data_IF_318151809262
#
_entry.id   IF_318151809262
#
_cell.length_a   1.000
_cell.length_b   1.000
_cell.length_c   1.000
_cell.angle_alpha   90.00
_cell.angle_beta   90.00
_cell.angle_gamma   90.00
#
_symmetry.space_group_name_H-M   'P 1'
#
loop_
_entity.id
_entity.type
_entity.pdbx_description
1 polymer ?
#
# COMPACT_ATOMS: atom_id res chain seq x y z
N UNK A 1 -23.81 23.65 45.64
CA UNK A 1 -22.30 24.05 45.30
C UNK A 1 -21.43 22.82 44.40
N UNK A 2 -21.02 22.53 43.68
CA UNK A 2 -20.21 23.09 42.44
C UNK A 2 -19.01 22.16 42.77
N UNK A 3 -17.84 21.28 41.78
CA UNK A 3 -18.76 21.06 40.01
C UNK A 3 -17.56 20.37 39.62
N UNK A 4 -18.34 19.43 38.97
CA UNK A 4 -17.64 17.99 37.90
C UNK A 4 -16.48 18.90 37.47
N UNK A 5 -15.23 17.95 37.62
CA UNK A 5 -13.95 18.22 36.69
C UNK A 5 -13.99 17.82 35.36
N UNK A 6 -13.82 18.22 34.46
CA UNK A 6 -14.10 18.01 33.41
C UNK A 6 -13.17 17.01 32.49
N UNK A 7 -13.07 15.60 32.03
CA UNK A 7 -12.17 14.87 31.27
C UNK A 7 -12.65 15.36 29.81
N UNK A 8 -11.93 16.19 28.76
CA UNK A 8 -12.17 15.91 27.53
C UNK A 8 -11.05 15.55 26.89
N UNK A 9 -11.61 15.33 25.95
CA UNK A 9 -11.13 15.12 24.31
C UNK A 9 -12.18 13.95 23.27
N UNK A 10 -13.01 14.11 22.99
CA UNK A 10 -12.80 14.72 21.37
C UNK A 10 -13.73 13.28 20.47
N UNK A 11 -14.64 13.40 20.42
CA UNK A 11 -15.26 12.29 19.29
C UNK A 11 -15.36 12.98 18.29
N UNK A 12 -15.12 12.03 17.71
CA UNK A 12 -14.91 12.25 15.82
C UNK A 12 -16.13 12.40 15.36
N UNK A 13 -16.47 13.94 14.91
CA UNK A 13 -17.50 13.88 13.71
C UNK A 13 -17.16 14.92 12.50
N UNK A 14 -16.98 14.09 11.64
CA UNK A 14 -16.24 14.72 10.19
C UNK A 14 -17.78 15.03 9.63
N UNK A 15 -18.46 16.05 9.72
CA UNK A 15 -19.65 15.91 8.41
C UNK A 15 -19.12 16.03 7.10
N UNK A 16 -19.87 15.47 5.90
CA UNK A 16 -19.44 15.47 4.66
C UNK A 16 -20.33 16.38 3.85
N UNK A 17 -20.27 17.38 4.67
CA UNK A 17 -20.87 18.83 4.48
C UNK A 17 -19.43 20.13 4.20
N UNK A 18 -18.94 20.34 3.97
CA UNK A 18 -18.23 21.61 3.30
C UNK A 18 -18.90 22.19 1.69
N UNK A 19 -19.68 22.95 1.94
CA UNK A 19 -20.11 23.82 1.22
C UNK A 19 -19.19 24.58 0.70
N UNK A 20 -18.63 24.81 -0.76
CA UNK A 20 -17.31 25.23 -1.45
C UNK A 20 -17.92 26.89 -1.33
N UNK A 21 -17.47 27.51 -0.70
CA UNK A 21 -17.60 29.12 -0.70
C UNK A 21 -16.57 29.70 -1.64
N UNK A 22 -17.16 30.06 -2.79
CA UNK A 22 -16.89 31.09 -3.75
C UNK A 22 -15.97 31.60 -3.30
N UNK A 23 -14.88 31.67 -3.06
CA UNK A 23 -13.62 33.04 -2.96
C UNK A 23 -13.24 33.39 -4.59
N UNK A 24 -13.25 34.86 -4.88
CA UNK A 24 -12.45 35.10 -6.23
C UNK A 24 -10.79 34.56 -6.40
N UNK A 25 -11.01 34.77 -8.02
CA UNK A 25 -10.56 34.06 -8.63
C UNK A 25 -8.87 34.84 -8.45
N UNK A 26 -7.29 34.41 -7.70
CA UNK A 26 -6.24 34.49 -8.18
C UNK A 26 -5.32 34.10 -9.46
N UNK A 27 -5.16 34.64 -10.40
CA UNK A 27 -4.49 34.21 -11.39
C UNK A 27 -3.04 35.12 -11.01
N UNK A 28 -1.70 34.52 -11.00
CA UNK A 28 -0.59 35.01 -10.73
C UNK A 28 0.04 33.78 -11.17
N UNK A 29 0.57 33.42 -12.13
CA UNK A 29 1.41 32.25 -13.20
C UNK A 29 2.72 31.96 -12.14
N UNK A 30 3.14 30.44 -11.56
CA UNK A 30 4.15 29.76 -12.24
C UNK A 30 3.86 27.89 -11.17
N UNK A 31 2.33 27.56 -11.64
CA UNK A 31 2.36 26.23 -10.86
C UNK A 31 3.02 25.51 -12.25
N UNK A 32 4.28 25.50 -11.74
CA UNK A 32 5.27 24.09 -12.65
C UNK A 32 4.26 22.94 -12.61
N UNK A 33 3.26 22.76 -13.42
CA UNK A 33 2.12 21.16 -12.81
C UNK A 33 3.22 20.11 -12.73
N UNK A 34 3.13 19.76 -11.25
CA UNK A 34 3.77 18.66 -11.08
C UNK A 34 2.51 17.77 -11.53
N UNK A 35 3.04 17.45 -12.63
CA UNK A 35 2.33 16.35 -13.70
C UNK A 35 2.25 15.21 -12.46
N UNK A 36 1.35 14.95 -11.76
CA UNK A 36 1.12 13.96 -10.66
C UNK A 36 1.64 12.23 -11.92
N UNK A 37 2.56 12.23 -11.67
CA UNK A 37 2.58 10.81 -12.13
C UNK A 37 1.75 10.04 -11.44
N UNK A 38 0.95 10.15 -12.37
CA UNK A 38 0.09 9.01 -12.05
C UNK A 38 0.70 7.42 -12.34
N UNK A 39 0.64 6.87 -11.67
CA UNK A 39 1.40 5.63 -11.19
C UNK A 39 0.88 5.00 -12.41
N UNK A 40 1.38 4.14 -13.53
CA UNK A 40 0.85 3.45 -14.86
C UNK A 40 0.30 2.27 -14.35
N UNK A 41 -0.99 1.81 -13.85
CA UNK A 41 -1.00 0.55 -13.59
C UNK A 41 -0.92 -0.56 -14.41
N UNK A 42 -0.44 -0.09 -15.43
CA UNK A 42 -0.36 -1.59 -16.36
C UNK A 42 1.38 -1.74 -16.05
N UNK A 43 2.22 -0.82 -16.18
CA UNK A 43 3.78 -0.80 -15.83
C UNK A 43 3.97 -0.95 -13.78
N UNK A 44 3.00 -1.25 -13.13
CA UNK A 44 3.10 -1.87 -12.38
C UNK A 44 2.83 -3.00 -12.05
N UNK A 45 1.50 -3.77 -12.68
CA UNK A 45 1.04 -4.76 -12.90
C UNK A 45 2.17 -5.67 -13.37
N UNK A 46 3.40 -5.26 -14.45
CA UNK A 46 3.97 -6.18 -15.80
C UNK A 46 5.20 -6.42 -14.17
N UNK A 47 5.56 -4.96 -13.86
CA UNK A 47 6.71 -5.30 -12.34
C UNK A 47 6.42 -6.25 -11.28
N UNK A 48 5.51 -6.11 -11.22
CA UNK A 48 5.19 -6.46 -9.57
C UNK A 48 5.32 -8.02 -9.47
N UNK A 49 5.09 -8.86 -10.64
CA UNK A 49 5.99 -10.42 -10.18
C UNK A 49 7.20 -10.33 -9.53
N UNK A 50 7.72 -9.08 -10.11
CA UNK A 50 9.64 -9.40 -10.02
C UNK A 50 10.11 -8.79 -8.24
N UNK A 51 9.18 -7.71 -8.57
CA UNK A 51 9.28 -7.37 -6.95
C UNK A 51 8.71 -8.21 -5.89
N UNK A 52 7.65 -9.23 -6.08
CA UNK A 52 7.12 -9.87 -5.56
C UNK A 52 8.04 -10.69 -4.75
N UNK A 53 8.48 -11.49 -5.85
CA UNK A 53 10.06 -12.51 -6.46
C UNK A 53 11.06 -12.23 -5.17
N UNK A 54 11.83 -10.76 -5.86
CA UNK A 54 12.98 -10.24 -5.33
C UNK A 54 12.19 -9.84 -3.18
N UNK A 55 11.03 -9.72 -2.29
CA UNK A 55 10.81 -9.68 -1.21
C UNK A 55 10.63 -11.30 -0.86
N UNK A 56 10.13 -12.11 -1.82
CA UNK A 56 10.13 -13.33 -1.55
C UNK A 56 11.64 -14.31 -1.34
N UNK A 57 12.55 -13.70 -1.66
CA UNK A 57 14.08 -14.56 -1.36
C UNK A 57 14.64 -13.55 -0.51
N UNK A 58 14.14 -12.31 -0.15
CA UNK A 58 14.74 -11.56 0.89
C UNK A 58 14.82 -12.33 2.55
N UNK A 59 12.96 -12.97 2.03
CA UNK A 59 12.50 -12.70 3.60
C UNK A 59 12.33 -14.58 3.86
N UNK A 60 12.09 -15.29 3.12
CA UNK A 60 12.24 -17.07 2.98
C UNK A 60 13.31 -17.58 2.43
N UNK A 61 13.48 -18.71 2.77
CA UNK A 61 15.01 -19.27 2.48
C UNK A 61 14.33 -20.53 1.20
N UNK A 62 13.02 -20.85 1.06
CA UNK A 62 12.63 -21.65 0.08
C UNK A 62 10.91 -21.31 -0.48
N UNK A 63 10.68 -22.26 -1.89
CA UNK A 63 9.28 -21.88 -1.61
C UNK A 63 8.41 -23.01 -0.96
N UNK A 64 8.76 -23.87 -0.50
CA UNK A 64 7.99 -24.45 1.03
C UNK A 64 7.95 -23.77 2.06
N UNK A 65 8.42 -23.36 2.70
CA UNK A 65 8.65 -21.87 3.49
C UNK A 65 7.32 -21.45 3.10
N UNK A 66 7.53 -20.59 1.57
CA UNK A 66 6.62 -19.82 1.51
C UNK A 66 5.15 -20.21 1.24
N UNK A 67 4.90 -21.03 0.81
CA UNK A 67 3.53 -22.04 0.56
C UNK A 67 3.01 -22.25 1.98
N UNK A 68 4.09 -22.43 3.34
CA UNK A 68 3.38 -22.87 4.56
C UNK A 68 3.04 -21.18 5.16
N UNK A 69 3.96 -20.36 4.62
CA UNK A 69 3.39 -19.09 5.32
C UNK A 69 2.20 -18.53 5.05
N UNK A 70 1.96 -18.51 3.58
CA UNK A 70 0.83 -18.07 2.88
C UNK A 70 -0.27 -18.72 2.59
N UNK A 71 -0.23 -20.06 3.05
CA UNK A 71 -1.21 -21.57 2.73
C UNK A 71 -1.59 -21.91 1.24
N UNK A 72 -0.63 -21.92 0.35
CA UNK A 72 -0.95 -22.10 -0.93
C UNK A 72 -0.37 -23.46 -1.25
N UNK A 73 -0.40 -24.03 -2.60
CA UNK A 73 0.33 -24.48 -2.84
C UNK A 73 1.45 -25.09 -3.27
N UNK A 74 2.40 -25.72 -3.16
CA UNK A 74 3.47 -25.72 -3.45
C UNK A 74 4.15 -25.43 -4.80
N UNK A 75 3.13 -25.56 -5.98
CA UNK A 75 3.19 -25.10 -7.33
C UNK A 75 2.61 -23.60 -7.65
N UNK A 76 2.15 -23.14 -6.65
CA UNK A 76 1.73 -21.66 -7.06
C UNK A 76 2.76 -20.79 -6.13
N UNK A 77 3.50 -21.59 -4.77
CA UNK A 77 4.40 -20.76 -4.07
C UNK A 77 5.65 -20.82 -5.20
N UNK A 78 6.05 -22.30 -5.94
CA UNK A 78 7.07 -22.16 -6.63
C UNK A 78 7.27 -20.75 -8.09
N UNK A 79 5.74 -21.02 -8.68
CA UNK A 79 5.41 -19.59 -9.81
C UNK A 79 5.99 -18.14 -8.93
N UNK A 80 5.96 -17.84 -7.80
CA UNK A 80 5.80 -16.93 -7.23
C UNK A 80 7.57 -17.15 -7.34
N UNK A 81 8.59 -17.74 -6.68
CA UNK A 81 9.89 -17.91 -6.25
C UNK A 81 10.67 -17.40 -8.03
N UNK A 82 9.79 -18.31 -9.38
CA UNK A 82 10.19 -17.57 -10.17
C UNK A 82 9.81 -15.94 -10.77
N UNK A 83 9.18 -15.66 -9.88
CA UNK A 83 8.51 -14.43 -10.43
C UNK A 83 7.19 -14.36 -11.88
N UNK A 84 7.02 -15.58 -11.55
CA UNK A 84 5.76 -16.00 -12.57
C UNK A 84 4.33 -15.56 -11.78
N UNK A 85 3.57 -14.93 -12.56
CA UNK A 85 2.39 -14.01 -11.87
C UNK A 85 3.05 -13.54 -10.85
N UNK A 86 1.70 -12.90 -9.85
CA UNK A 86 1.60 -12.50 -8.89
C UNK A 86 0.85 -13.10 -7.43
N UNK A 87 1.32 -12.89 -6.18
CA UNK A 87 -0.23 -13.25 -5.21
C UNK A 87 -1.41 -12.18 -5.42
N UNK A 88 -2.48 -12.76 -4.97
CA UNK A 88 -3.51 -11.59 -4.79
C UNK A 88 -3.43 -10.67 -3.95
N UNK A 89 -4.33 -10.03 -3.97
CA UNK A 89 -4.63 -8.70 -2.43
C UNK A 89 -4.02 -9.51 -1.14
N UNK A 90 -5.04 -10.26 -1.07
CA UNK A 90 -5.19 -11.05 0.59
C UNK A 90 -3.62 -11.63 0.58
N UNK A 91 -2.77 -11.65 -0.36
CA UNK A 91 -1.41 -12.33 0.16
C UNK A 91 -0.70 -11.28 0.54
N UNK A 92 -0.96 -10.47 -0.48
CA UNK A 92 0.16 -8.97 -0.31
C UNK A 92 -0.30 -8.11 1.39
N UNK A 93 -1.82 -8.21 1.59
CA UNK A 93 -2.08 -7.81 3.18
C UNK A 93 -1.05 -8.67 4.42
N UNK A 94 -1.07 -10.12 4.06
CA UNK A 94 -0.31 -10.86 4.89
C UNK A 94 0.96 -10.82 4.80
N UNK A 95 1.55 -9.97 3.97
CA UNK A 95 3.32 -9.79 3.69
C UNK A 95 3.33 -8.81 4.44
N UNK A 96 2.36 -7.47 4.38
CA UNK A 96 2.62 -6.50 5.41
C UNK A 96 2.70 -6.77 6.36
N UNK A 97 1.57 -7.52 7.44
CA UNK A 97 1.41 -7.95 8.59
C UNK A 97 2.46 -8.33 9.00
N UNK A 98 3.58 -9.63 7.86
CA UNK A 98 4.64 -10.68 8.84
C UNK A 98 5.43 -9.65 8.71
N UNK A 99 6.07 -8.65 7.82
CA UNK A 99 7.18 -8.34 7.23
C UNK A 99 7.07 -6.62 6.75
N UNK A 100 6.36 -6.01 7.70
CA UNK A 100 5.68 -4.55 7.09
C UNK A 100 6.90 -3.97 6.46
N UNK A 101 7.68 -3.45 7.36
CA UNK A 101 8.87 -3.11 6.69
C UNK A 101 9.80 -3.64 5.03
N UNK A 102 9.99 -4.88 5.19
CA UNK A 102 10.15 -5.97 3.77
C UNK A 102 9.34 -5.38 2.74
N UNK A 103 8.36 -5.41 3.16
CA UNK A 103 6.94 -5.32 1.78
C UNK A 103 6.53 -3.63 1.62
N UNK A 104 7.16 -3.01 2.55
CA UNK A 104 7.12 -0.93 1.96
C UNK A 104 8.71 -1.29 0.78
N UNK A 105 9.30 -1.69 1.64
CA UNK A 105 10.91 -1.72 0.89
C UNK A 105 10.79 -1.91 -0.86
N UNK A 106 10.07 -3.78 -0.81
CA UNK A 106 9.84 -4.17 -1.87
C UNK A 106 9.13 -3.70 -3.20
N UNK A 107 7.39 -3.93 -2.24
CA UNK A 107 6.57 -3.61 -3.31
C UNK A 107 5.98 -2.34 -3.37
N UNK A 108 7.36 -1.22 -2.97
CA UNK A 108 6.12 0.43 -3.44
C UNK A 108 6.80 0.18 -5.06
N UNK A 109 6.03 0.95 -5.75
CA UNK A 109 5.85 1.12 -6.98
C UNK A 109 7.11 3.20 -6.67
N UNK A 110 8.30 2.33 -7.45
CA UNK A 110 9.54 3.48 -7.76
C UNK A 110 9.33 4.13 -9.09
N UNK A 111 8.19 4.52 -9.59
CA UNK A 111 8.31 5.31 -10.74
C UNK A 111 9.25 6.48 -11.34
#
# INVERSE_FOLDING_TARGET
MTQAARISDNQVSVPCDNVIALRPRQSSGNASAQKSQAADPYAFGAAFPEMWRAFLHAHYRNQIEVAYCYGVTEKAAEKWWLGIGGPNGAKVAIAYQTHPAGAATFLKWAA
#
